data_IF_060017625479
#
_entry.id   IF_060017625479
#
_cell.length_a   1.000
_cell.length_b   1.000
_cell.length_c   1.000
_cell.angle_alpha   90.00
_cell.angle_beta   90.00
_cell.angle_gamma   90.00
#
_symmetry.space_group_name_H-M   'P 1'
#
loop_
_entity.id
_entity.type
_entity.pdbx_description
1 polymer ?
#
# COMPACT_ATOMS: atom_id res chain seq x y z
N UNK A 1 -93.74 -14.05 3.74
CA UNK A 1 -94.28 -12.10 3.45
C UNK A 1 -93.31 -11.23 4.28
N UNK A 2 -92.73 -10.38 3.68
CA UNK A 2 -91.94 -9.16 4.20
C UNK A 2 -90.80 -9.92 3.66
N UNK A 3 -89.70 -8.55 3.62
CA UNK A 3 -89.35 -7.20 2.35
C UNK A 3 -87.96 -7.17 3.12
N UNK A 4 -87.37 -6.30 2.07
CA UNK A 4 -86.10 -5.60 1.80
C UNK A 4 -84.97 -5.83 1.40
N UNK A 5 -84.40 -5.47 0.39
CA UNK A 5 -84.44 -4.35 -0.25
C UNK A 5 -82.82 -2.95 0.74
N UNK A 6 -81.52 -2.66 0.74
CA UNK A 6 -80.53 -1.97 1.00
C UNK A 6 -79.28 -2.39 0.87
N UNK A 7 -78.47 -2.63 -0.05
CA UNK A 7 -77.83 -1.29 -1.14
C UNK A 7 -76.56 -0.94 -0.47
N UNK A 8 -75.50 -0.91 -0.83
CA UNK A 8 -73.90 -0.91 -0.63
C UNK A 8 -72.88 -1.64 -0.49
N UNK A 9 -72.28 -1.71 -2.05
CA UNK A 9 -70.72 -1.34 -2.39
C UNK A 9 -69.91 -0.92 -1.14
N UNK A 10 -68.59 -1.41 -1.53
CA UNK A 10 -67.85 -2.18 -3.06
C UNK A 10 -66.48 -2.35 -2.19
N UNK A 11 -66.00 -3.19 -3.07
CA UNK A 11 -64.38 -3.55 -3.44
C UNK A 11 -64.23 -4.29 -3.94
N UNK A 12 -62.85 -4.18 -4.97
CA UNK A 12 -62.97 -4.99 -5.85
C UNK A 12 -61.45 -6.43 -5.89
N UNK A 13 -61.80 -7.61 -6.44
CA UNK A 13 -60.58 -8.17 -7.20
C UNK A 13 -59.11 -7.66 -6.93
N UNK A 14 -58.11 -8.66 -6.98
CA UNK A 14 -56.81 -8.86 -8.33
C UNK A 14 -56.60 -10.23 -7.45
N UNK A 15 -56.69 -10.99 -7.72
CA UNK A 15 -55.90 -12.74 -8.50
C UNK A 15 -54.35 -11.81 -8.47
N UNK A 16 -53.51 -12.69 -7.23
CA UNK A 16 -52.05 -12.21 -7.85
C UNK A 16 -51.44 -14.09 -8.27
N UNK A 17 -50.72 -13.88 -9.64
CA UNK A 17 -50.21 -14.49 -10.32
C UNK A 17 -48.65 -14.91 -9.76
N UNK A 18 -48.20 -16.47 -9.16
CA UNK A 18 -47.15 -16.69 -8.76
C UNK A 18 -46.10 -16.87 -9.67
N UNK A 19 -45.33 -15.74 -10.04
CA UNK A 19 -44.14 -15.58 -10.78
C UNK A 19 -42.65 -16.63 -10.05
N UNK A 20 -42.11 -17.50 -10.72
CA UNK A 20 -41.02 -18.27 -10.69
C UNK A 20 -39.74 -17.23 -10.55
N UNK A 21 -38.83 -16.93 -9.48
CA UNK A 21 -37.65 -16.17 -9.31
C UNK A 21 -36.70 -16.73 -10.29
N UNK A 22 -35.75 -16.23 -11.42
CA UNK A 22 -35.08 -16.52 -12.32
C UNK A 22 -33.78 -16.22 -11.11
N UNK A 23 -32.89 -17.50 -11.34
CA UNK A 23 -31.27 -17.26 -10.59
C UNK A 23 -30.29 -16.34 -11.31
N UNK A 24 -29.81 -15.60 -10.31
CA UNK A 24 -28.67 -14.28 -11.25
C UNK A 24 -27.40 -15.23 -11.70
N UNK A 25 -27.55 -15.07 -12.88
CA UNK A 25 -25.95 -15.36 -13.48
C UNK A 25 -25.21 -14.56 -12.93
N UNK A 26 -24.27 -15.12 -13.02
CA UNK A 26 -22.83 -14.65 -11.83
C UNK A 26 -22.13 -14.13 -13.06
N UNK A 27 -21.80 -12.49 -13.14
CA UNK A 27 -21.15 -11.91 -13.98
C UNK A 27 -20.17 -12.03 -12.97
N UNK A 28 -18.83 -12.61 -13.61
CA UNK A 28 -17.44 -12.03 -12.66
C UNK A 28 -16.88 -10.96 -13.91
N UNK A 29 -17.22 -10.36 -13.00
CA UNK A 29 -16.65 -8.56 -13.66
C UNK A 29 -14.99 -8.55 -13.19
N UNK A 30 -14.20 -9.01 -14.11
CA UNK A 30 -12.72 -9.22 -14.48
C UNK A 30 -12.79 -7.01 -13.65
N UNK A 31 -12.17 -7.04 -13.02
CA UNK A 31 -12.42 -5.58 -12.67
C UNK A 31 -10.82 -4.92 -13.32
N UNK A 32 -11.22 -4.25 -13.90
CA UNK A 32 -10.61 -3.22 -14.99
C UNK A 32 -10.31 -1.96 -13.67
N UNK A 33 -9.35 -2.40 -12.64
CA UNK A 33 -9.36 -1.33 -11.61
C UNK A 33 -8.68 0.05 -12.46
N UNK A 34 -9.26 0.35 -12.65
CA UNK A 34 -9.04 2.09 -12.92
C UNK A 34 -8.94 2.56 -11.65
N UNK A 35 -7.73 3.03 -11.27
CA UNK A 35 -7.18 3.67 -9.80
C UNK A 35 -8.43 5.12 -9.65
N UNK A 36 -9.35 5.23 -8.94
CA UNK A 36 -10.20 6.23 -8.52
C UNK A 36 -10.24 7.00 -7.62
N UNK A 37 -10.06 8.54 -7.68
CA UNK A 37 -10.11 9.19 -6.38
C UNK A 37 -8.72 10.50 -6.71
N UNK A 38 -8.94 11.16 -5.46
CA UNK A 38 -7.69 12.94 -6.09
C UNK A 38 -6.43 12.11 -6.25
N UNK A 39 -5.52 11.33 -5.67
CA UNK A 39 -4.35 11.08 -6.01
C UNK A 39 -4.27 10.33 -7.37
N UNK A 40 -5.37 9.76 -7.91
CA UNK A 40 -5.48 9.42 -9.65
C UNK A 40 -5.08 10.33 -10.64
N UNK A 41 -5.20 11.69 -10.07
CA UNK A 41 -5.18 12.67 -11.02
C UNK A 41 -3.13 13.20 -11.27
N UNK A 42 -2.20 12.69 -10.64
CA UNK A 42 -1.32 12.45 -10.38
C UNK A 42 -0.28 11.54 -11.38
N UNK A 43 0.23 12.20 -12.78
CA UNK A 43 1.06 11.60 -13.51
C UNK A 43 1.98 11.08 -13.10
N UNK A 44 2.50 10.64 -11.40
CA UNK A 44 3.29 10.07 -11.19
C UNK A 44 2.90 8.67 -10.22
N UNK A 45 1.77 8.77 -9.77
CA UNK A 45 0.71 7.64 -9.18
C UNK A 45 0.02 7.05 -10.27
N UNK A 46 -0.03 7.53 -11.80
CA UNK A 46 -0.61 6.88 -12.92
C UNK A 46 0.76 5.74 -13.05
N UNK A 47 1.95 6.19 -13.31
CA UNK A 47 2.88 5.73 -13.75
C UNK A 47 3.45 4.49 -12.76
N UNK A 48 3.29 4.62 -11.51
CA UNK A 48 3.35 3.73 -10.41
C UNK A 48 2.49 2.56 -10.52
N UNK A 49 1.12 2.42 -11.11
CA UNK A 49 0.09 1.81 -11.16
C UNK A 49 0.69 0.73 -12.49
N UNK A 50 1.03 1.36 -13.49
CA UNK A 50 1.04 0.64 -14.83
C UNK A 50 2.77 0.01 -14.19
N UNK A 51 3.48 0.25 -13.49
CA UNK A 51 4.92 -0.97 -13.72
C UNK A 51 5.33 -1.44 -12.74
N UNK A 52 4.56 -1.12 -11.52
CA UNK A 52 4.11 -1.98 -9.90
C UNK A 52 3.18 -2.61 -9.18
N UNK A 53 2.15 -2.80 -10.26
CA UNK A 53 0.59 -2.67 -10.49
C UNK A 53 0.58 -4.27 -9.23
N UNK A 54 1.77 -4.84 -9.50
CA UNK A 54 1.62 -6.61 -9.16
C UNK A 54 2.42 -6.82 -8.12
N UNK A 55 3.06 -5.24 -7.53
CA UNK A 55 3.61 -5.29 -5.85
C UNK A 55 3.31 -4.47 -5.31
N UNK A 56 2.24 -3.77 -5.33
CA UNK A 56 1.30 -3.14 -5.01
C UNK A 56 0.54 -3.27 -3.63
N UNK A 57 0.03 -4.61 -3.97
CA UNK A 57 -0.73 -5.41 -2.65
C UNK A 57 0.84 -6.00 -1.66
N UNK A 58 1.80 -5.76 -1.83
CA UNK A 58 2.57 -6.12 -0.97
C UNK A 58 2.55 -5.31 0.47
N UNK A 59 2.47 -4.37 0.00
CA UNK A 59 2.24 -3.08 1.13
C UNK A 59 0.97 -2.87 1.93
N UNK A 60 0.68 -3.70 2.71
CA UNK A 60 -0.31 -3.59 3.93
C UNK A 60 -1.29 -1.82 3.89
N UNK A 61 -2.78 -1.83 3.81
CA UNK A 61 -2.97 -0.67 4.18
C UNK A 61 -2.46 0.10 5.14
N UNK A 62 -2.70 1.47 5.21
CA UNK A 62 -2.63 2.50 6.44
C UNK A 62 -1.11 2.92 6.18
N UNK A 63 -0.51 4.09 7.34
CA UNK A 63 0.20 4.53 7.12
C UNK A 63 1.70 3.60 7.21
N UNK A 64 2.81 3.65 6.54
CA UNK A 64 3.50 2.88 5.83
C UNK A 64 4.81 3.42 7.44
N UNK A 65 4.50 2.41 8.28
CA UNK A 65 5.66 2.23 9.29
C UNK A 65 6.88 1.70 9.11
N UNK A 66 8.13 1.80 9.94
CA UNK A 66 8.92 0.96 9.62
C UNK A 66 8.70 -0.73 9.79
N UNK A 67 7.93 -1.42 10.25
CA UNK A 67 7.82 -2.64 10.54
C UNK A 67 7.01 -3.18 9.32
N UNK A 68 5.74 -2.34 8.79
CA UNK A 68 5.40 -3.14 7.12
C UNK A 68 6.31 -2.73 6.45
N UNK A 69 7.69 -1.52 6.31
CA UNK A 69 8.16 -1.04 4.63
C UNK A 69 9.12 -2.53 5.19
N UNK A 70 10.12 -3.34 6.19
CA UNK A 70 10.63 -4.33 6.32
C UNK A 70 10.03 -5.43 5.99
N UNK A 71 8.45 -5.79 6.31
CA UNK A 71 7.94 -6.43 5.99
C UNK A 71 7.77 -6.76 4.32
N UNK A 72 7.29 -5.85 3.62
CA UNK A 72 7.22 -5.42 2.39
C UNK A 72 8.58 -5.95 1.80
N UNK A 73 9.84 -5.43 1.95
CA UNK A 73 10.81 -5.68 1.50
C UNK A 73 11.54 -7.04 1.63
N UNK A 74 10.93 -7.88 2.75
CA UNK A 74 11.49 -8.87 2.90
C UNK A 74 10.46 -9.69 1.46
N UNK A 75 8.86 -9.74 1.56
CA UNK A 75 8.39 -10.01 0.04
C UNK A 75 8.97 -9.90 -1.03
N UNK A 76 9.02 -8.77 -1.62
CA UNK A 76 10.29 -8.86 -2.71
C UNK A 76 11.49 -9.96 -2.59
N UNK A 77 11.93 -9.41 -1.74
CA UNK A 77 13.45 -10.39 -1.78
C UNK A 77 12.73 -11.67 -2.33
N UNK A 78 11.71 -12.52 -1.31
CA UNK A 78 11.57 -13.86 -1.39
C UNK A 78 10.69 -13.80 -2.79
N UNK A 79 10.24 -12.97 -3.38
CA UNK A 79 9.41 -12.74 -4.94
C UNK A 79 10.73 -12.90 -6.01
N UNK A 80 12.26 -12.93 -5.34
CA UNK A 80 12.82 -13.02 -6.50
C UNK A 80 14.14 -11.58 -6.88
N UNK A 81 13.63 -10.08 -6.56
CA UNK A 81 13.86 -9.38 -6.66
C UNK A 81 15.35 -8.92 -5.72
N UNK A 82 16.59 -8.66 -6.81
CA UNK A 82 17.53 -8.39 -5.80
C UNK A 82 17.29 -7.07 -4.78
N UNK A 83 18.50 -6.90 -3.38
CA UNK A 83 17.84 -5.76 -2.79
C UNK A 83 18.36 -4.59 -2.96
N UNK A 84 18.91 -4.24 -4.39
CA UNK A 84 18.81 -2.67 -4.87
C UNK A 84 17.70 -2.60 -5.71
N UNK A 85 16.96 -3.58 -6.05
CA UNK A 85 15.99 -3.96 -6.90
C UNK A 85 14.58 -3.40 -6.14
N UNK A 86 14.75 -4.02 -4.97
CA UNK A 86 13.62 -4.43 -4.01
C UNK A 86 13.33 -3.14 -3.27
N UNK A 87 14.97 -2.62 -2.63
CA UNK A 87 14.13 -1.19 -2.37
C UNK A 87 13.96 0.11 -3.55
N UNK A 88 14.18 0.32 -4.66
CA UNK A 88 13.54 1.07 -5.45
C UNK A 88 12.10 0.75 -5.36
N UNK A 89 11.35 -0.88 -5.83
CA UNK A 89 10.48 -1.14 -5.54
C UNK A 89 9.63 -0.60 -4.68
N UNK A 90 10.39 -0.75 -3.38
CA UNK A 90 9.65 0.02 -1.77
C UNK A 90 9.61 0.75 -1.76
N UNK A 91 10.43 1.35 -2.61
CA UNK A 91 10.71 3.39 -2.15
C UNK A 91 8.95 3.57 -3.08
N UNK A 92 8.92 2.65 -4.31
CA UNK A 92 7.45 3.23 -5.15
C UNK A 92 6.80 2.92 -4.34
N UNK A 93 6.23 2.04 -3.98
CA UNK A 93 5.44 1.55 -2.97
C UNK A 93 5.02 2.61 -1.77
N UNK A 94 5.87 2.49 -1.43
CA UNK A 94 5.81 3.63 0.11
C UNK A 94 5.22 5.46 -0.64
N UNK A 95 5.68 5.71 -1.84
CA UNK A 95 5.76 6.41 -2.08
C UNK A 95 4.04 7.44 -3.16
N UNK A 96 3.89 5.41 -3.33
CA UNK A 96 2.28 5.25 -3.92
C UNK A 96 1.28 5.56 -2.43
N UNK A 97 1.32 4.94 -1.43
CA UNK A 97 0.98 4.73 -0.59
C UNK A 97 0.63 6.51 0.30
N UNK A 98 1.85 6.71 0.33
CA UNK A 98 1.78 8.46 0.80
C UNK A 98 0.99 9.69 0.17
N UNK A 99 1.37 9.50 -1.32
CA UNK A 99 0.18 10.46 -2.09
C UNK A 99 -1.06 9.75 -1.64
N UNK A 100 -1.71 8.85 -1.77
CA UNK A 100 -2.96 8.66 -1.15
C UNK A 100 -3.70 8.86 -0.38
N UNK A 101 -2.66 8.58 0.92
CA UNK A 101 -2.86 9.53 2.27
C UNK A 101 -3.07 11.26 2.54
N UNK A 102 -1.68 11.26 2.17
CA UNK A 102 -1.70 12.99 1.61
C UNK A 102 -2.87 13.63 1.10
N UNK A 103 -3.47 13.13 -0.29
CA UNK A 103 -4.32 13.43 -1.28
C UNK A 103 -6.18 13.12 -0.80
N UNK A 104 -6.35 12.08 -0.24
CA UNK A 104 -7.00 11.47 -0.13
C UNK A 104 -7.95 11.62 1.26
N UNK A 105 -6.75 10.97 2.34
CA UNK A 105 -7.36 10.46 3.97
C UNK A 105 -6.47 11.93 4.94
N UNK A 106 -6.13 12.66 4.25
CA UNK A 106 -5.89 14.14 5.17
C UNK A 106 -4.89 13.93 6.33
N UNK A 107 -4.30 12.85 5.27
CA UNK A 107 -3.10 12.51 6.89
C UNK A 107 -2.03 13.55 7.42
N UNK A 108 -1.70 13.62 8.62
CA UNK A 108 -0.72 14.30 9.36
C UNK A 108 0.47 14.84 8.42
N UNK A 109 0.67 15.82 7.99
CA UNK A 109 2.40 16.13 7.49
C UNK A 109 3.19 14.92 8.19
N UNK A 110 3.17 14.97 9.72
CA UNK A 110 3.84 14.54 10.22
C UNK A 110 4.15 13.05 10.12
N UNK A 111 3.21 12.60 9.85
CA UNK A 111 3.47 11.22 9.31
C UNK A 111 3.84 10.73 8.05
N UNK A 112 3.78 11.47 7.23
CA UNK A 112 4.13 11.57 5.70
C UNK A 112 5.62 11.54 6.02
N UNK A 113 6.23 12.65 6.67
CA UNK A 113 7.72 13.06 7.03
C UNK A 113 7.89 11.93 7.32
N UNK A 114 7.59 11.52 8.85
CA UNK A 114 8.64 10.19 9.20
C UNK A 114 8.04 9.28 8.56
N UNK A 115 7.63 8.80 7.61
CA UNK A 115 7.58 7.42 6.78
C UNK A 115 8.23 7.59 6.08
N UNK A 116 8.87 8.57 5.28
CA UNK A 116 9.62 9.12 3.92
C UNK A 116 10.91 9.19 5.01
N UNK A 117 11.54 9.32 5.72
CA UNK A 117 12.55 9.62 7.04
C UNK A 117 12.75 7.64 7.16
N UNK A 118 11.74 6.98 7.80
CA UNK A 118 11.95 5.98 7.47
C UNK A 118 12.01 5.01 6.51
N UNK A 119 11.74 5.46 5.56
CA UNK A 119 12.17 4.55 4.28
C UNK A 119 13.48 5.13 4.02
N UNK A 120 14.35 5.96 4.08
CA UNK A 120 15.45 6.10 3.91
C UNK A 120 16.18 5.42 4.83
N UNK A 121 16.46 5.76 6.05
CA UNK A 121 16.80 5.52 7.48
C UNK A 121 17.30 3.10 6.88
N UNK A 122 15.73 2.96 6.54
CA UNK A 122 15.63 1.25 6.18
C UNK A 122 16.53 0.82 5.13
N UNK A 123 16.81 2.19 3.66
CA UNK A 123 17.38 2.00 3.11
C UNK A 123 19.14 1.42 3.05
N UNK A 124 19.15 2.53 3.95
CA UNK A 124 20.64 3.32 4.31
C UNK A 124 20.86 1.94 4.75
N UNK A 125 20.30 1.15 6.27
CA UNK A 125 20.95 0.22 6.74
C UNK A 125 20.93 -1.03 6.04
N UNK A 126 19.84 -1.58 5.25
CA UNK A 126 19.97 -2.25 4.24
C UNK A 126 21.58 -2.28 3.32
N UNK A 127 21.61 -1.06 2.25
CA UNK A 127 22.94 -0.77 1.58
C UNK A 127 24.15 -1.44 2.09
N UNK A 128 24.37 -0.47 3.47
CA UNK A 128 25.51 -0.44 4.38
C UNK A 128 25.57 -2.19 4.30
N UNK A 129 24.69 -2.62 5.31
CA UNK A 129 24.99 -4.07 5.32
C UNK A 129 25.16 -4.92 4.76
N UNK A 130 24.47 -4.67 3.21
CA UNK A 130 25.15 -5.53 1.82
C UNK A 130 26.74 -5.21 1.67
N UNK A 131 26.97 -3.87 1.29
CA UNK A 131 28.06 -3.15 1.28
C UNK A 131 29.33 -3.97 1.78
N UNK A 132 28.83 -4.06 3.45
CA UNK A 132 29.68 -4.89 4.21
C UNK A 132 30.25 -6.18 4.18
N UNK A 133 29.19 -6.83 4.05
CA UNK A 133 29.25 -8.48 3.54
C UNK A 133 30.10 -8.63 2.36
N UNK A 134 29.57 -7.76 1.10
CA UNK A 134 30.74 -7.79 -0.67
C UNK A 134 32.03 -7.36 0.16
N UNK A 135 32.32 -6.57 1.15
CA UNK A 135 33.83 -5.59 0.93
C UNK A 135 34.58 -6.71 1.96
N UNK A 136 34.11 -7.15 3.10
CA UNK A 136 34.50 -7.63 4.17
C UNK A 136 34.99 -9.38 3.35
N UNK A 137 33.89 -9.79 2.60
CA UNK A 137 34.54 -11.13 1.47
C UNK A 137 35.46 -10.53 0.95
N UNK A 138 35.70 -9.60 0.19
CA UNK A 138 37.11 -9.71 -0.29
C UNK A 138 38.67 -9.15 0.39
N UNK A 139 38.18 -8.98 1.38
CA UNK A 139 39.33 -7.48 2.05
C UNK A 139 39.33 -8.12 3.59
N UNK A 140 38.36 -8.78 4.45
CA UNK A 140 38.03 -9.00 5.55
C UNK A 140 37.49 -8.27 6.53
N UNK A 141 37.38 -8.26 7.24
CA UNK A 141 36.19 -7.24 8.49
C UNK A 141 37.68 -6.01 8.60
N UNK A 142 37.25 -5.26 8.53
CA UNK A 142 38.78 -3.69 9.21
C UNK A 142 38.36 -3.89 10.93
N UNK A 143 39.66 -4.13 11.32
CA UNK A 143 39.87 -3.73 12.75
C UNK A 143 40.83 -3.01 13.20
N UNK A 144 40.64 -2.81 14.75
CA UNK A 144 41.21 -1.25 15.05
C UNK A 144 42.69 -1.96 15.43
N UNK A 145 43.61 -1.14 16.18
CA UNK A 145 45.20 -1.57 16.93
C UNK A 145 44.95 -3.07 17.49
N UNK A 146 43.70 -3.15 18.54
CA UNK A 146 43.64 -4.01 18.76
C UNK A 146 43.34 -5.46 19.02
N UNK A 147 43.21 -5.23 17.15
CA UNK A 147 42.55 -6.32 16.93
C UNK A 147 41.03 -6.92 16.17
N UNK A 148 40.21 -5.89 16.86
CA UNK A 148 38.44 -5.98 17.31
C UNK A 148 37.90 -4.54 15.90
N UNK A 149 36.89 -5.52 15.40
CA UNK A 149 36.09 -5.20 13.98
C UNK A 149 35.72 -3.48 14.22
N UNK A 150 35.69 -2.86 13.79
CA UNK A 150 35.49 -1.53 13.50
C UNK A 150 34.25 -1.37 12.87
N UNK A 151 33.17 -0.55 13.75
CA UNK A 151 31.78 0.15 12.96
C UNK A 151 31.61 0.67 11.96
N UNK A 152 31.25 0.97 11.11
CA UNK A 152 30.69 2.58 10.49
C UNK A 152 29.30 2.96 10.93
N UNK A 153 30.27 4.06 11.11
CA UNK A 153 28.22 5.07 11.67
C UNK A 153 28.18 5.61 10.39
N UNK A 154 26.43 6.04 9.89
CA UNK A 154 26.24 7.08 9.32
C UNK A 154 25.48 8.16 10.28
N UNK A 155 25.86 9.26 10.24
CA UNK A 155 25.70 10.65 10.21
C UNK A 155 24.36 11.48 9.73
N UNK A 156 22.82 11.15 9.75
CA UNK A 156 21.78 11.86 9.00
C UNK A 156 22.05 13.52 9.13
N UNK A 157 21.96 14.17 8.57
CA UNK A 157 22.06 15.86 8.38
C UNK A 157 21.30 16.49 7.78
N UNK A 158 20.95 17.70 8.08
CA UNK A 158 19.61 18.21 7.28
C UNK A 158 18.38 17.84 7.75
N UNK A 159 17.53 17.43 6.85
CA UNK A 159 15.68 17.23 6.98
C UNK A 159 15.84 15.66 7.64
N UNK A 160 17.03 14.91 6.86
CA UNK A 160 17.08 13.12 7.66
C UNK A 160 17.57 13.58 8.88
N UNK A 161 18.62 14.27 9.32
CA UNK A 161 18.92 14.14 10.99
C UNK A 161 17.73 15.00 11.71
N UNK A 162 16.57 15.67 10.91
CA UNK A 162 16.06 16.27 11.85
C UNK A 162 14.60 15.65 11.96
N UNK A 163 14.60 14.60 11.05
CA UNK A 163 13.43 13.37 10.53
C UNK A 163 12.15 13.95 10.43
N UNK A 164 12.19 14.82 9.21
CA UNK A 164 11.46 16.23 8.25
C UNK A 164 11.84 15.27 6.65
N UNK A 165 12.22 14.36 6.17
CA UNK A 165 12.27 14.13 4.97
C UNK A 165 11.14 14.06 4.11
N UNK A 166 11.35 15.26 3.04
CA UNK A 166 10.26 15.52 2.43
C UNK A 166 10.59 14.83 1.03
#
# INVERSE_FOLDING_TARGET
>A
MTRGHGTGSAQPEVLLHAATPAAPAMHTDLTDSTPTGLAAHSRFFQRLHRRYGAELALLPAGTPVLKRMQETLQALRTRGHDLPSALRILRQLVMERLIRLDCEAQAPLADITRAVTELAELALDQACLQARQELDARHGTPCGPDGQPVELWIVGMGKLGARELN
#
